data_IF_124481698714
#
_entry.id   IF_124481698714
#
_cell.length_a   1.000
_cell.length_b   1.000
_cell.length_c   1.000
_cell.angle_alpha   90.00
_cell.angle_beta   90.00
_cell.angle_gamma   90.00
#
_symmetry.space_group_name_H-M   'P 1'
#
loop_
_entity.id
_entity.type
_entity.pdbx_description
1 polymer ?
#
# COMPACT_ATOMS: atom_id res chain seq x y z
N UNK A 1 31.45 13.99 -65.29
CA UNK A 1 29.85 15.48 -65.01
C UNK A 1 29.18 14.53 -63.76
N UNK A 2 29.62 15.29 -62.64
CA UNK A 2 28.97 14.42 -61.25
C UNK A 2 28.14 15.83 -61.09
N UNK A 3 26.74 15.75 -60.79
CA UNK A 3 25.84 16.27 -60.26
C UNK A 3 25.79 16.70 -58.88
N UNK A 4 25.34 17.90 -58.03
CA UNK A 4 25.72 18.52 -57.29
C UNK A 4 25.08 18.19 -56.15
N UNK A 5 25.15 18.03 -54.87
CA UNK A 5 25.17 17.27 -53.99
C UNK A 5 23.89 19.01 -53.09
N UNK A 6 22.44 18.65 -52.67
CA UNK A 6 22.20 19.61 -51.98
C UNK A 6 22.47 20.38 -50.48
N UNK A 7 22.66 21.93 -50.21
CA UNK A 7 23.22 22.69 -49.36
C UNK A 7 22.06 22.40 -47.88
N UNK A 8 23.20 22.45 -46.77
CA UNK A 8 23.13 22.41 -45.57
C UNK A 8 22.65 23.40 -45.00
N UNK A 9 20.81 23.61 -44.79
CA UNK A 9 20.47 24.99 -44.19
C UNK A 9 20.55 25.17 -42.60
N UNK A 10 21.52 26.10 -41.99
CA UNK A 10 21.89 26.39 -40.60
C UNK A 10 20.50 27.05 -40.35
N UNK A 11 20.12 26.24 -39.30
CA UNK A 11 19.05 26.44 -38.10
C UNK A 11 19.19 27.49 -36.96
N UNK A 12 18.82 28.63 -37.15
CA UNK A 12 19.17 29.81 -35.74
C UNK A 12 18.91 29.31 -34.50
N UNK A 13 19.97 29.35 -33.70
CA UNK A 13 20.10 28.95 -32.09
C UNK A 13 18.38 29.58 -31.22
N UNK A 14 17.89 29.12 -30.77
CA UNK A 14 16.97 30.08 -30.25
C UNK A 14 17.28 29.87 -28.68
N UNK A 15 17.35 31.00 -27.88
CA UNK A 15 17.72 31.05 -26.42
C UNK A 15 17.10 30.14 -25.33
N UNK A 16 17.56 29.17 -24.76
CA UNK A 16 17.07 28.24 -23.76
C UNK A 16 16.89 29.26 -22.40
N UNK A 17 15.79 29.50 -22.11
CA UNK A 17 15.76 30.45 -20.41
C UNK A 17 15.72 29.22 -19.72
N UNK A 18 16.03 29.62 -18.64
CA UNK A 18 16.45 28.54 -17.49
C UNK A 18 15.06 28.38 -16.54
N UNK A 19 14.88 26.83 -16.94
CA UNK A 19 13.68 26.45 -15.71
C UNK A 19 14.02 26.59 -14.42
N UNK A 20 13.13 27.37 -13.36
CA UNK A 20 13.43 27.90 -11.96
C UNK A 20 13.48 26.23 -11.64
N UNK A 21 14.44 25.76 -10.61
CA UNK A 21 14.19 24.36 -9.65
C UNK A 21 13.04 24.57 -9.10
N UNK A 22 12.32 23.99 -9.23
CA UNK A 22 10.65 23.72 -8.21
C UNK A 22 11.46 23.36 -6.84
N UNK A 23 11.07 23.83 -5.43
CA UNK A 23 11.72 23.64 -4.09
C UNK A 23 11.28 22.37 -3.55
N UNK A 24 12.03 20.88 -3.48
CA UNK A 24 11.60 19.98 -2.93
C UNK A 24 10.63 19.84 -1.78
N UNK A 25 9.28 19.50 -2.22
CA UNK A 25 8.04 19.52 -0.44
C UNK A 25 9.15 18.69 0.27
N UNK A 26 9.08 19.65 1.39
CA UNK A 26 9.65 18.42 2.81
C UNK A 26 8.57 17.31 3.30
N UNK A 27 9.26 16.33 3.74
CA UNK A 27 8.45 15.41 4.16
C UNK A 27 7.81 15.60 5.15
N UNK A 28 6.30 15.41 5.54
CA UNK A 28 5.66 15.66 6.60
C UNK A 28 6.13 14.73 7.70
N UNK A 29 6.62 15.98 8.96
CA UNK A 29 7.14 15.60 10.01
C UNK A 29 6.17 14.90 10.63
N UNK A 30 6.25 13.30 10.90
CA UNK A 30 5.60 12.01 11.32
C UNK A 30 5.42 12.37 13.18
N UNK A 31 4.71 12.12 13.80
CA UNK A 31 5.27 12.31 15.30
C UNK A 31 5.00 10.94 15.42
N UNK A 32 5.71 10.09 16.74
CA UNK A 32 6.23 9.14 17.35
C UNK A 32 4.89 9.28 18.20
N UNK A 33 4.12 7.96 17.95
CA UNK A 33 3.03 7.43 19.32
C UNK A 33 4.11 7.09 20.46
N UNK A 34 4.45 7.56 21.42
CA UNK A 34 4.84 7.07 22.57
C UNK A 34 3.75 6.05 23.21
N UNK A 35 3.92 4.81 23.08
CA UNK A 35 3.48 3.84 24.05
C UNK A 35 3.84 4.12 25.71
N UNK A 36 2.70 4.35 26.60
CA UNK A 36 2.94 4.65 28.11
C UNK A 36 2.14 3.34 28.44
N UNK A 37 3.36 2.34 29.32
CA UNK A 37 2.54 1.29 29.73
C UNK A 37 2.76 2.07 30.95
N UNK A 38 1.14 1.64 32.12
CA UNK A 38 0.95 1.96 33.11
C UNK A 38 1.44 0.48 34.11
N UNK A 39 2.23 0.80 35.26
CA UNK A 39 2.72 -0.53 35.58
C UNK A 39 1.14 -0.64 36.88
N UNK A 40 0.47 -2.14 36.90
CA UNK A 40 -0.11 -2.44 37.52
C UNK A 40 0.37 -2.88 38.60
N UNK A 41 0.65 -2.44 39.95
CA UNK A 41 0.95 -3.30 41.07
C UNK A 41 0.01 -4.43 42.01
N UNK A 42 0.56 -5.05 41.99
CA UNK A 42 -0.80 -6.33 43.15
C UNK A 42 -0.19 -6.22 44.59
N UNK A 43 -1.33 -6.03 45.08
CA UNK A 43 -0.85 -6.41 46.80
C UNK A 43 -2.14 -6.77 47.59
N UNK A 44 -2.37 -7.72 47.98
CA UNK A 44 -3.30 -8.67 48.94
C UNK A 44 -3.25 -7.62 50.34
N UNK A 45 -3.86 -7.99 51.24
CA UNK A 45 -3.78 -8.49 52.29
C UNK A 45 -5.37 -9.47 52.83
N UNK A 46 -5.05 -10.36 53.95
CA UNK A 46 -5.68 -10.87 54.73
C UNK A 46 -7.12 -10.57 55.85
N UNK A 47 -7.57 -11.63 56.09
CA UNK A 47 -8.12 -11.84 57.36
C UNK A 47 -9.27 -10.94 58.27
N UNK A 48 -10.40 -11.71 58.13
CA UNK A 48 -11.65 -11.74 58.88
C UNK A 48 -11.90 -10.99 60.47
N UNK A 49 -13.19 -10.47 60.13
CA UNK A 49 -13.92 -10.92 61.74
C UNK A 49 -15.69 -10.72 61.33
N UNK A 50 -16.47 -11.01 61.96
CA UNK A 50 -17.81 -11.76 62.18
C UNK A 50 -18.29 -10.79 62.87
N UNK A 51 -19.59 -10.12 62.65
CA UNK A 51 -20.87 -9.55 63.36
C UNK A 51 -22.42 -9.44 62.78
N UNK A 52 -23.32 -10.13 63.65
CA UNK A 52 -24.77 -9.99 62.52
C UNK A 52 -25.27 -9.00 62.67
N UNK A 53 -26.59 -8.93 62.49
CA UNK A 53 -27.43 -7.87 61.17
C UNK A 53 -28.71 -7.50 61.95
N UNK A 54 -28.71 -5.35 61.15
CA UNK A 54 -30.61 -5.38 61.54
C UNK A 54 -31.11 -5.24 60.26
N UNK A 55 -32.31 -5.14 60.97
CA UNK A 55 -33.79 -5.51 59.74
C UNK A 55 -33.85 -4.54 58.07
N UNK A 56 -34.56 -5.16 57.37
CA UNK A 56 -35.03 -4.09 55.92
C UNK A 56 -35.93 -3.54 56.23
N UNK A 57 -35.90 -2.53 55.36
CA UNK A 57 -37.04 -1.49 55.08
C UNK A 57 -37.03 -1.77 53.37
N UNK A 58 -37.65 -1.85 52.74
CA UNK A 58 -38.70 -1.14 51.57
C UNK A 58 -38.08 -0.78 50.58
N UNK A 59 -38.35 -1.50 49.33
CA UNK A 59 -38.05 -1.51 47.51
C UNK A 59 -38.77 -0.27 47.20
N UNK A 60 -37.59 0.71 47.32
CA UNK A 60 -38.05 1.77 46.12
C UNK A 60 -36.92 2.31 45.31
N UNK A 61 -37.28 1.97 43.54
CA UNK A 61 -36.14 2.20 42.82
C UNK A 61 -36.54 3.48 42.73
N UNK A 62 -34.91 4.02 43.17
CA UNK A 62 -34.20 5.10 42.15
C UNK A 62 -33.34 5.18 41.62
N UNK A 63 -33.29 5.73 39.99
CA UNK A 63 -32.60 5.56 38.98
C UNK A 63 -31.89 6.42 39.01
N UNK A 64 -30.32 5.55 39.53
CA UNK A 64 -28.65 6.54 39.53
C UNK A 64 -28.15 7.03 38.38
N UNK A 65 -28.67 8.16 37.84
CA UNK A 65 -27.96 9.04 37.30
C UNK A 65 -26.80 8.72 37.08
N UNK A 66 -26.05 7.83 35.42
CA UNK A 66 -24.45 7.72 35.01
C UNK A 66 -24.09 9.37 34.51
N UNK A 67 -23.56 9.64 35.49
CA UNK A 67 -22.77 11.11 34.73
C UNK A 67 -21.98 10.81 33.71
N UNK A 68 -22.54 11.42 32.05
CA UNK A 68 -21.66 11.47 30.95
C UNK A 68 -20.09 11.86 31.10
N UNK A 69 -19.45 10.50 30.56
CA UNK A 69 -18.39 10.77 29.69
C UNK A 69 -18.36 11.81 28.57
N UNK A 70 -17.74 13.30 28.62
CA UNK A 70 -17.98 13.97 27.67
C UNK A 70 -17.75 13.54 26.17
N UNK A 71 -18.34 13.29 25.48
CA UNK A 71 -18.70 13.10 24.07
C UNK A 71 -17.34 14.62 23.43
N UNK A 72 -16.21 14.03 23.18
CA UNK A 72 -15.74 14.42 22.29
C UNK A 72 -16.23 15.22 20.83
N UNK A 73 -16.21 15.87 20.39
CA UNK A 73 -17.19 15.91 18.67
C UNK A 73 -16.68 15.40 18.30
N UNK A 74 -17.52 13.72 17.40
CA UNK A 74 -17.25 13.15 16.25
C UNK A 74 -16.30 14.15 15.24
N UNK A 75 -15.39 13.62 14.74
CA UNK A 75 -14.61 14.28 13.86
C UNK A 75 -15.27 13.98 12.55
N UNK A 76 -16.12 14.89 11.46
CA UNK A 76 -16.69 14.59 10.57
C UNK A 76 -15.91 13.37 9.79
N UNK A 77 -16.64 12.56 9.77
CA UNK A 77 -16.34 11.41 8.63
C UNK A 77 -15.42 11.62 7.71
N UNK A 78 -14.27 11.57 7.28
CA UNK A 78 -13.49 12.03 6.04
C UNK A 78 -14.27 10.81 4.75
N UNK A 79 -14.74 11.10 3.63
CA UNK A 79 -14.67 10.59 2.85
C UNK A 79 -13.22 9.93 2.02
N UNK A 80 -14.25 8.17 1.72
CA UNK A 80 -13.17 7.24 1.52
C UNK A 80 -13.20 7.03 -0.37
N UNK A 81 -12.22 7.19 -0.94
CA UNK A 81 -11.53 7.04 -1.89
C UNK A 81 -11.02 5.31 -1.93
N UNK A 82 -11.31 4.37 -3.20
CA UNK A 82 -10.89 3.46 -3.29
C UNK A 82 -10.00 3.47 -4.68
N UNK A 83 -8.74 2.59 -4.62
CA UNK A 83 -7.83 2.53 -5.63
C UNK A 83 -8.22 1.08 -6.33
N UNK A 84 -8.45 0.08 -7.11
CA UNK A 84 -8.52 -0.91 -7.78
C UNK A 84 -7.69 -1.24 -8.45
N UNK A 85 -6.36 -1.85 -7.73
CA UNK A 85 -5.30 -2.56 -8.78
C UNK A 85 -5.53 -3.75 -9.73
N UNK A 86 -6.29 -3.59 -10.81
CA UNK A 86 -6.77 -4.45 -11.32
C UNK A 86 -5.92 -5.74 -12.19
N UNK A 87 -4.56 -5.57 -12.83
CA UNK A 87 -4.01 -6.72 -12.80
C UNK A 87 -3.89 -7.87 -12.18
N UNK A 88 -3.56 -8.15 -10.68
CA UNK A 88 -3.90 -9.08 -9.80
C UNK A 88 -4.85 -9.88 -9.86
N UNK A 89 -6.08 -9.30 -9.91
CA UNK A 89 -7.62 -9.66 -9.99
C UNK A 89 -8.14 -10.37 -10.73
N UNK A 90 -7.57 -10.25 -12.11
CA UNK A 90 -7.26 -11.06 -13.67
C UNK A 90 -7.16 -12.17 -13.75
N UNK A 91 -6.94 -12.65 -12.43
CA UNK A 91 -6.29 -13.96 -12.62
C UNK A 91 -7.04 -15.27 -11.87
N UNK A 92 -6.84 -15.96 -11.61
CA UNK A 92 -7.44 -17.19 -10.98
C UNK A 92 -5.78 -18.23 -10.94
N UNK A 93 -5.28 -18.25 -9.88
CA UNK A 93 -4.05 -18.71 -10.07
C UNK A 93 -2.80 -18.31 -11.32
N UNK A 94 -2.18 -19.27 -11.94
CA UNK A 94 -1.22 -18.65 -13.10
C UNK A 94 -2.48 -18.43 -14.19
N UNK A 95 -3.46 -18.34 -14.17
CA UNK A 95 -4.69 -18.33 -15.40
C UNK A 95 -5.19 -17.31 -14.93
N UNK A 96 -5.62 -16.46 -16.50
CA UNK A 96 -6.46 -15.54 -16.58
C UNK A 96 -7.71 -15.82 -16.47
N UNK A 97 -8.57 -15.36 -15.94
CA UNK A 97 -10.04 -15.65 -15.95
C UNK A 97 -10.83 -14.29 -15.87
N UNK A 98 -11.66 -13.97 -17.12
CA UNK A 98 -12.29 -12.68 -16.85
C UNK A 98 -13.79 -12.51 -16.00
N UNK A 99 -14.34 -14.10 -16.20
CA UNK A 99 -15.54 -14.26 -15.31
C UNK A 99 -14.88 -14.16 -13.50
N UNK A 100 -13.94 -14.84 -13.72
CA UNK A 100 -13.62 -14.66 -11.85
C UNK A 100 -13.30 -13.02 -11.89
N UNK A 101 -12.68 -12.31 -12.80
CA UNK A 101 -12.20 -11.15 -12.77
C UNK A 101 -14.09 -10.38 -12.21
N UNK A 102 -14.81 -10.49 -13.40
CA UNK A 102 -16.02 -9.73 -13.17
C UNK A 102 -16.61 -10.31 -11.32
N UNK A 103 -16.57 -11.57 -11.11
CA UNK A 103 -17.23 -11.93 -9.81
C UNK A 103 -16.17 -11.30 -8.91
N UNK A 104 -15.25 -10.96 -8.54
CA UNK A 104 -14.45 -9.84 -7.62
C UNK A 104 -15.07 -8.65 -7.42
N UNK A 105 -15.05 -7.98 -8.59
CA UNK A 105 -15.38 -6.36 -9.08
C UNK A 105 -16.89 -6.62 -8.49
N UNK A 106 -17.97 -7.36 -8.98
CA UNK A 106 -19.41 -7.52 -8.14
C UNK A 106 -19.14 -7.62 -6.53
N UNK A 107 -18.61 -8.44 -5.84
CA UNK A 107 -18.55 -8.60 -4.71
C UNK A 107 -17.88 -7.42 -3.61
N UNK A 108 -16.90 -6.39 -4.76
CA UNK A 108 -16.10 -5.29 -4.58
C UNK A 108 -17.14 -4.23 -4.24
N UNK A 109 -18.20 -4.36 -5.21
CA UNK A 109 -19.32 -3.06 -5.79
C UNK A 109 -20.01 -3.12 -4.45
N UNK A 110 -20.67 -4.55 -4.20
CA UNK A 110 -21.97 -4.60 -3.73
C UNK A 110 -21.48 -4.58 -1.84
N UNK A 111 -20.07 -5.04 -1.44
CA UNK A 111 -19.69 -5.55 -0.23
C UNK A 111 -18.86 -4.50 0.30
N UNK A 112 -17.88 -4.03 -0.56
CA UNK A 112 -16.61 -2.92 -0.18
C UNK A 112 -16.95 -1.41 -0.37
N UNK A 113 -17.32 -0.83 -2.11
CA UNK A 113 -17.15 0.13 -2.20
C UNK A 113 -18.84 0.97 -2.24
N UNK A 114 -19.68 -0.03 -2.37
CA UNK A 114 -20.79 0.61 -2.49
C UNK A 114 -20.95 1.84 -3.51
N UNK A 115 -21.09 2.97 -3.14
CA UNK A 115 -21.27 4.18 -4.10
C UNK A 115 -20.21 5.14 -3.73
N UNK A 116 -18.99 4.86 -2.75
CA UNK A 116 -17.84 5.27 -2.36
C UNK A 116 -17.18 5.38 -3.92
N UNK A 117 -16.47 6.39 -4.37
CA UNK A 117 -15.10 6.65 -5.57
C UNK A 117 -14.64 5.57 -5.67
N UNK A 118 -14.06 5.23 -6.91
CA UNK A 118 -13.46 3.86 -7.41
C UNK A 118 -12.85 4.87 -8.76
N UNK A 119 -11.08 4.05 -8.29
CA UNK A 119 -10.26 4.76 -9.75
C UNK A 119 -9.83 3.16 -10.02
N UNK A 120 -10.02 2.76 -11.27
CA UNK A 120 -9.13 1.06 -10.93
C UNK A 120 -7.73 1.89 -12.00
N UNK A 121 -6.54 0.94 -11.61
CA UNK A 121 -5.51 1.10 -11.87
C UNK A 121 -4.54 0.00 -12.80
N UNK A 122 -4.15 0.20 -13.66
CA UNK A 122 -3.27 -1.30 -14.82
C UNK A 122 -2.08 -0.85 -14.67
N UNK A 123 -0.85 -1.65 -15.02
CA UNK A 123 0.14 -1.77 -15.04
C UNK A 123 0.75 -0.78 -16.69
N UNK A 124 1.18 -0.15 -16.71
CA UNK A 124 1.40 0.43 -17.84
C UNK A 124 2.54 -0.20 -18.85
N UNK A 125 2.39 0.28 -19.81
CA UNK A 125 3.44 -0.78 -20.89
C UNK A 125 4.80 -0.45 -20.66
N UNK A 126 6.02 -1.29 -20.58
CA UNK A 126 7.04 -1.30 -19.96
C UNK A 126 7.46 -0.92 -18.32
N UNK A 127 5.99 -1.17 -17.34
CA UNK A 127 6.00 -0.12 -15.88
C UNK A 127 7.27 -1.38 -15.57
N UNK A 128 7.73 -2.50 -15.33
CA UNK A 128 8.20 -2.92 -14.62
C UNK A 128 10.54 -2.86 -15.48
N UNK A 129 10.30 -2.09 -16.59
CA UNK A 129 11.43 -2.15 -17.25
C UNK A 129 12.73 -0.86 -16.15
N UNK A 130 12.12 -0.54 -15.24
CA UNK A 130 13.12 0.48 -14.39
C UNK A 130 13.73 -0.87 -13.52
N UNK A 131 12.97 -1.26 -13.12
CA UNK A 131 13.38 -1.80 -11.65
C UNK A 131 13.96 -3.43 -12.54
N UNK A 132 13.71 -4.01 -13.42
CA UNK A 132 14.32 -4.72 -14.47
C UNK A 132 16.23 -3.99 -14.93
N UNK A 133 16.11 -3.17 -15.01
CA UNK A 133 17.19 -2.54 -15.47
C UNK A 133 18.44 -2.33 -14.32
N UNK A 134 17.71 -1.83 -12.80
CA UNK A 134 18.55 -2.54 -11.86
C UNK A 134 18.34 -3.67 -11.10
N UNK A 135 17.18 -4.76 -11.46
CA UNK A 135 17.79 -6.10 -11.19
C UNK A 135 16.96 -6.73 -12.03
N UNK A 136 17.91 -7.80 -12.80
CA UNK A 136 17.83 -8.50 -14.08
C UNK A 136 16.42 -9.94 -13.53
N UNK A 137 16.77 -10.20 -12.31
CA UNK A 137 15.81 -11.41 -12.05
C UNK A 137 14.24 -10.59 -11.28
N UNK A 138 13.86 -9.43 -11.65
CA UNK A 138 13.10 -8.72 -10.85
C UNK A 138 11.56 -9.27 -12.06
N UNK A 139 10.81 -9.99 -11.48
CA UNK A 139 9.42 -10.43 -11.76
C UNK A 139 9.81 -11.36 -13.23
N UNK A 140 11.20 -12.19 -13.39
CA UNK A 140 11.62 -12.15 -14.74
C UNK A 140 11.23 -13.52 -14.61
N UNK A 141 10.69 -14.49 -13.57
CA UNK A 141 10.00 -15.51 -13.38
C UNK A 141 8.13 -15.73 -14.26
N UNK A 142 7.44 -14.39 -13.90
CA UNK A 142 6.39 -14.42 -14.48
C UNK A 142 6.64 -14.42 -15.98
N UNK A 143 5.77 -15.34 -16.95
CA UNK A 143 6.16 -15.69 -18.75
C UNK A 143 5.75 -14.40 -18.81
N UNK A 144 6.79 -14.00 -19.94
CA UNK A 144 6.09 -12.41 -20.60
C UNK A 144 4.77 -13.05 -21.75
N UNK A 145 3.86 -13.06 -20.82
CA UNK A 145 2.27 -13.72 -21.29
C UNK A 145 2.01 -12.05 -21.90
N UNK A 146 1.48 -12.93 -23.45
CA UNK A 146 0.89 -11.85 -24.25
C UNK A 146 -0.45 -11.35 -23.34
N UNK A 147 -0.46 -10.02 -23.11
CA UNK A 147 -2.32 -9.83 -22.10
C UNK A 147 -1.41 -8.84 -20.76
N UNK A 148 -0.29 -8.81 -21.08
CA UNK A 148 0.27 -7.91 -19.74
C UNK A 148 -0.31 -6.67 -19.66
N UNK A 149 -0.81 -5.77 -20.53
CA UNK A 149 -0.95 -4.85 -21.19
C UNK A 149 -2.61 -4.58 -20.37
N UNK A 150 -3.56 -3.46 -20.33
CA UNK A 150 -5.09 -3.33 -19.86
C UNK A 150 -5.78 -4.20 -21.39
N UNK A 151 -6.55 -5.63 -20.91
CA UNK A 151 -7.19 -6.22 -21.97
C UNK A 151 -8.50 -5.14 -21.90
N UNK A 152 -8.84 -4.82 -23.59
CA UNK A 152 -9.98 -3.76 -23.54
C UNK A 152 -11.54 -4.40 -22.97
N UNK A 153 -11.59 -5.86 -23.01
CA UNK A 153 -13.05 -5.99 -22.32
C UNK A 153 -12.73 -5.71 -20.83
N UNK A 154 -11.81 -5.68 -20.35
CA UNK A 154 -11.77 -5.14 -18.46
C UNK A 154 -11.54 -3.98 -18.48
N UNK A 155 -11.17 -3.34 -19.41
CA UNK A 155 -11.30 -1.85 -19.43
C UNK A 155 -12.63 -1.30 -19.79
N UNK A 156 -13.44 -1.57 -20.85
CA UNK A 156 -14.73 -1.39 -21.27
C UNK A 156 -15.29 -1.56 -20.03
N UNK A 157 -15.74 -2.80 -19.67
CA UNK A 157 -17.14 -2.98 -18.63
C UNK A 157 -16.44 -2.56 -17.18
N UNK A 158 -14.92 -1.93 -16.73
CA UNK A 158 -14.94 -0.71 -15.73
C UNK A 158 -15.55 0.52 -16.41
N UNK A 159 -15.65 1.32 -17.42
CA UNK A 159 -16.02 2.21 -17.91
C UNK A 159 -17.91 2.32 -18.03
N UNK A 160 -18.38 0.71 -18.35
CA UNK A 160 -19.45 1.30 -18.45
C UNK A 160 -19.94 0.66 -16.94
N UNK A 161 -19.36 0.37 -15.80
CA UNK A 161 -19.86 0.45 -14.17
C UNK A 161 -18.97 1.97 -13.76
N UNK A 162 -18.96 2.94 -14.56
CA UNK A 162 -18.87 4.50 -14.52
C UNK A 162 -17.86 4.27 -13.38
N UNK A 163 -16.43 3.63 -13.72
CA UNK A 163 -15.00 3.58 -12.91
C UNK A 163 -14.21 4.40 -13.54
N UNK A 164 -13.88 5.73 -13.46
CA UNK A 164 -12.17 5.99 -14.10
C UNK A 164 -11.13 4.93 -14.24
N UNK A 165 -10.47 4.86 -15.39
CA UNK A 165 -9.80 4.02 -15.37
C UNK A 165 -8.05 4.83 -16.07
N UNK A 166 -7.12 4.47 -15.42
CA UNK A 166 -5.98 4.88 -15.25
C UNK A 166 -4.44 3.97 -15.52
N UNK A 167 -4.14 4.39 -16.44
CA UNK A 167 -2.68 3.76 -17.02
C UNK A 167 -1.77 4.82 -17.21
N UNK A 168 -0.38 4.66 -16.61
CA UNK A 168 0.61 5.20 -17.14
C UNK A 168 2.22 4.23 -17.77
N UNK A 169 2.47 4.55 -18.91
CA UNK A 169 3.35 3.91 -19.78
C UNK A 169 4.81 4.42 -19.19
N UNK A 170 5.53 3.31 -18.69
CA UNK A 170 6.83 3.04 -17.70
C UNK A 170 6.51 2.98 -16.48
N UNK A 171 6.03 3.06 -15.91
CA UNK A 171 5.28 2.43 -14.36
C UNK A 171 4.08 1.49 -14.20
N UNK A 172 4.73 1.02 -13.13
CA UNK A 172 4.03 -0.20 -12.53
C UNK A 172 2.24 0.44 -11.79
N UNK A 173 1.40 -0.10 -11.68
CA UNK A 173 0.09 0.19 -10.95
C UNK A 173 0.35 0.25 -9.66
N UNK A 174 1.34 -0.35 -9.10
CA UNK A 174 1.51 0.40 -7.74
C UNK A 174 2.01 1.44 -7.53
N UNK A 175 3.02 2.42 -8.09
CA UNK A 175 3.78 3.53 -8.49
C UNK A 175 2.91 4.54 -8.69
N UNK A 176 1.62 4.53 -9.02
CA UNK A 176 0.31 5.17 -9.84
C UNK A 176 -0.41 5.18 -8.71
N UNK A 177 -0.61 4.42 -7.82
CA UNK A 177 -1.78 4.59 -6.76
C UNK A 177 -0.95 5.14 -5.84
N UNK A 178 0.07 4.96 -5.54
CA UNK A 178 1.09 5.56 -4.96
C UNK A 178 1.27 6.71 -4.62
N UNK A 179 1.36 7.00 -5.86
CA UNK A 179 1.30 9.17 -6.27
C UNK A 179 0.26 9.52 -6.25
N UNK A 180 -1.06 8.40 -6.56
CA UNK A 180 -2.49 9.40 -6.46
C UNK A 180 -3.44 9.31 -4.97
N UNK A 181 -2.79 8.14 -4.15
CA UNK A 181 -2.77 8.41 -2.70
C UNK A 181 -2.95 9.41 -2.41
N UNK A 182 -1.33 9.90 -2.48
CA UNK A 182 -0.39 10.84 -1.51
C UNK A 182 -1.69 12.53 -1.89
N UNK A 183 -2.02 12.32 -3.26
CA UNK A 183 -3.22 13.42 -3.99
C UNK A 183 -4.69 13.48 -3.16
N UNK A 184 -5.10 12.16 -2.77
CA UNK A 184 -6.40 12.25 -2.32
C UNK A 184 -6.08 12.51 -0.70
N UNK A 185 -5.32 12.14 -0.20
CA UNK A 185 -5.14 12.49 1.69
C UNK A 185 -4.96 13.55 1.68
N UNK A 186 -4.31 14.76 0.49
CA UNK A 186 -4.13 16.15 0.75
C UNK A 186 -5.32 16.95 0.72
N UNK A 187 -6.32 16.06 -0.62
CA UNK A 187 -7.58 16.92 -0.34
C UNK A 187 -8.36 16.38 0.43
N UNK A 188 -8.30 15.43 2.05
CA UNK A 188 -8.45 15.51 3.12
C UNK A 188 -9.71 14.19 3.15
N UNK A 189 -9.23 13.33 2.25
CA UNK A 189 -10.17 12.22 2.15
C UNK A 189 -9.05 10.77 3.09
N UNK A 190 -10.08 9.53 3.28
CA UNK A 190 -9.26 8.58 3.40
C UNK A 190 -9.00 8.05 1.68
N UNK A 191 -8.21 6.51 2.13
CA UNK A 191 -7.89 5.68 0.61
C UNK A 191 -8.15 4.45 1.15
N UNK A 192 -8.40 3.73 0.50
CA UNK A 192 -9.04 2.10 0.24
C UNK A 192 -7.97 1.36 -0.61
N UNK A 193 -6.96 0.62 -0.37
CA UNK A 193 -6.61 0.45 -2.23
C UNK A 193 -6.74 -1.50 -1.85
N UNK A 194 -7.94 -1.82 -3.03
CA UNK A 194 -7.79 -3.13 -3.51
C UNK A 194 -7.17 -3.51 -4.68
N UNK A 195 -5.89 -4.70 -3.35
CA UNK A 195 -5.36 -5.53 -4.25
C UNK A 195 -4.85 -6.07 -3.28
N UNK A 196 -4.05 -7.67 -3.45
CA UNK A 196 -3.89 -8.63 -2.40
C UNK A 196 -2.26 -8.39 -2.93
N UNK A 197 -1.91 -6.91 -3.45
CA UNK A 197 -0.62 -7.31 -3.35
C UNK A 197 0.51 -6.44 -1.79
N UNK A 198 1.17 -7.31 -1.42
CA UNK A 198 2.10 -6.90 -0.11
C UNK A 198 2.36 -5.63 -0.50
N UNK A 199 3.09 -5.13 -1.40
CA UNK A 199 4.17 -3.62 -1.86
C UNK A 199 3.24 -2.63 -1.28
N UNK A 200 1.84 -2.53 -1.29
CA UNK A 200 0.46 -1.62 -0.56
C UNK A 200 1.19 -1.53 0.47
N UNK A 201 1.77 -2.36 1.06
CA UNK A 201 1.73 -2.23 2.98
C UNK A 201 2.90 -1.77 3.18
N UNK A 202 3.62 -0.22 2.14
CA UNK A 202 3.79 1.07 2.68
C UNK A 202 3.29 2.02 2.69
N UNK A 203 2.35 2.20 2.11
CA UNK A 203 1.43 3.14 2.59
C UNK A 203 0.20 2.80 3.77
N UNK A 204 0.24 1.89 4.35
CA UNK A 204 -0.46 1.85 5.24
C UNK A 204 -0.30 2.71 6.17
N UNK A 205 -1.63 3.63 6.85
CA UNK A 205 -1.95 4.76 7.78
C UNK A 205 -3.10 4.38 8.47
N UNK A 206 -3.15 5.53 9.57
CA UNK A 206 -4.42 6.06 9.98
C UNK A 206 -5.37 5.90 9.04
N UNK A 207 -5.28 7.15 7.84
CA UNK A 207 -6.11 7.15 6.69
C UNK A 207 -5.65 6.52 5.24
N UNK A 208 -5.21 5.29 5.00
CA UNK A 208 -4.74 4.87 4.13
C UNK A 208 -4.71 2.53 4.66
N UNK A 209 -5.83 2.12 3.95
CA UNK A 209 -6.04 0.85 4.44
C UNK A 209 -5.91 -0.30 3.29
N UNK A 210 -6.22 -1.30 3.34
CA UNK A 210 -6.09 -2.17 2.16
C UNK A 210 -7.67 -2.99 2.19
N UNK A 211 -7.72 -3.48 1.23
CA UNK A 211 -9.03 -4.73 1.19
C UNK A 211 -8.32 -5.78 -0.13
N UNK A 212 -8.43 -7.32 0.47
CA UNK A 212 -7.32 -7.55 -0.21
C UNK A 212 -8.82 -9.26 -0.69
N UNK A 213 -8.99 -9.32 -1.72
CA UNK A 213 -9.78 -10.68 -1.80
C UNK A 213 -9.66 -12.05 -0.75
N UNK A 214 -10.18 -12.91 -0.32
CA UNK A 214 -9.89 -14.06 -0.16
C UNK A 214 -10.47 -14.86 -0.88
N UNK A 215 -9.85 -15.69 -1.85
CA UNK A 215 -10.97 -16.51 -2.66
C UNK A 215 -11.03 -18.10 -1.74
N UNK A 216 -11.00 -18.30 -0.90
CA UNK A 216 -11.07 -20.04 -0.17
C UNK A 216 -12.64 -19.43 0.33
N UNK A 217 -12.99 -17.97 0.64
CA UNK A 217 -14.24 -18.03 1.49
C UNK A 217 -14.66 -17.04 0.04
N UNK A 218 -14.78 -16.38 -0.87
CA UNK A 218 -15.49 -15.63 -1.88
C UNK A 218 -15.73 -14.14 -1.11
N UNK A 219 -14.72 -13.79 -0.48
CA UNK A 219 -15.22 -11.99 -0.37
C UNK A 219 -13.79 -11.94 -0.09
N UNK A 220 -14.20 -10.03 0.06
CA UNK A 220 -12.73 -9.19 0.31
C UNK A 220 -12.59 -8.58 2.07
N UNK A 221 -11.81 -8.73 2.43
CA UNK A 221 -11.36 -8.74 3.57
C UNK A 221 -10.51 -7.70 3.65
N UNK A 222 -10.70 -6.15 4.98
CA UNK A 222 -10.03 -5.52 5.44
C UNK A 222 -8.55 -5.76 6.00
N UNK A 223 -7.70 -4.95 5.51
CA UNK A 223 -6.76 -4.83 6.30
C UNK A 223 -5.84 -3.60 6.89
N UNK A 224 -5.65 -3.22 8.01
CA UNK A 224 -5.44 -2.01 8.63
C UNK A 224 -4.07 -2.06 9.65
N UNK A 225 -3.60 -0.79 9.50
CA UNK A 225 -2.60 -0.60 10.14
C UNK A 225 -2.23 -1.52 11.75
N UNK A 226 -3.66 -1.82 12.28
CA UNK A 226 -4.28 -2.16 13.45
C UNK A 226 -3.45 -4.15 13.61
N UNK A 227 -4.13 -4.22 11.80
CA UNK A 227 -3.52 -5.80 11.57
C UNK A 227 -2.21 -6.11 11.35
N UNK A 228 -1.57 -4.94 10.27
CA UNK A 228 -0.11 -4.64 10.57
C UNK A 228 0.85 -4.82 12.11
N UNK A 229 0.47 -4.16 12.49
CA UNK A 229 1.58 -4.18 14.01
C UNK A 229 1.22 -5.06 14.60
N UNK A 230 -0.02 -5.80 14.57
CA UNK A 230 -0.15 -7.32 15.12
C UNK A 230 0.61 -8.31 15.19
N UNK A 231 0.89 -7.93 13.31
CA UNK A 231 1.70 -9.52 12.86
C UNK A 231 3.24 -8.87 12.78
N UNK A 232 2.71 -8.24 12.52
CA UNK A 232 4.71 -7.78 12.43
C UNK A 232 5.23 -7.04 13.72
N UNK A 233 4.81 -6.59 14.61
CA UNK A 233 5.19 -6.19 15.72
C UNK A 233 6.43 -4.60 15.60
N UNK A 234 5.71 -4.12 14.42
CA UNK A 234 7.08 -3.12 13.90
C UNK A 234 5.51 -2.02 13.16
N UNK A 235 6.03 -0.82 12.99
CA UNK A 235 5.48 0.55 12.27
C UNK A 235 5.55 0.16 10.71
N UNK A 236 4.43 -0.07 10.29
CA UNK A 236 4.61 0.29 8.53
C UNK A 236 5.78 1.25 7.66
N UNK A 237 5.99 1.95 8.25
CA UNK A 237 7.11 3.10 7.62
C UNK A 237 8.48 2.02 7.93
N UNK A 238 8.70 0.95 8.53
CA UNK A 238 10.07 0.25 8.63
C UNK A 238 9.68 -1.05 7.88
N UNK A 239 8.59 -1.57 7.26
CA UNK A 239 8.38 -2.32 5.99
C UNK A 239 9.06 -2.98 4.75
N UNK A 240 9.39 -1.57 4.03
CA UNK A 240 10.43 -1.84 3.21
C UNK A 240 11.94 -1.89 3.64
N UNK A 241 12.06 -1.16 4.65
CA UNK A 241 13.00 -1.49 5.11
C UNK A 241 13.30 -2.99 5.69
N UNK A 242 12.42 -3.13 5.92
CA UNK A 242 12.76 -4.94 6.78
C UNK A 242 12.55 -5.75 5.54
N UNK A 243 11.88 -5.26 4.54
CA UNK A 243 12.12 -6.48 3.03
C UNK A 243 13.27 -6.11 2.42
N UNK A 244 14.36 -4.97 2.09
CA UNK A 244 15.53 -4.96 1.84
C UNK A 244 16.01 -6.01 2.34
N UNK A 245 16.42 -6.70 3.23
CA UNK A 245 17.14 -7.48 4.10
C UNK A 245 16.42 -8.88 3.89
N UNK A 246 14.89 -9.37 4.07
CA UNK A 246 14.46 -10.34 3.37
C UNK A 246 14.15 -10.83 1.88
N UNK A 247 14.00 -9.73 1.35
CA UNK A 247 13.86 -10.31 0.05
C UNK A 247 12.56 -9.84 -0.38
N UNK A 248 11.89 -10.57 -1.56
CA UNK A 248 10.86 -10.98 -2.21
C UNK A 248 11.04 -11.91 -3.24
N UNK A 249 10.25 -13.48 -2.77
CA UNK A 249 10.41 -13.97 -3.35
C UNK A 249 9.51 -14.31 -5.37
N UNK A 250 8.41 -13.43 -4.08
CA UNK A 250 7.14 -13.20 -5.88
C UNK A 250 7.56 -12.61 -6.18
N UNK A 251 8.47 -11.53 -6.23
CA UNK A 251 9.50 -10.76 -7.23
C UNK A 251 10.40 -10.95 -7.81
N UNK A 252 11.05 -11.93 -7.21
CA UNK A 252 12.50 -12.46 -7.47
C UNK A 252 13.26 -11.47 -6.96
N UNK A 253 13.09 -11.03 -5.93
CA UNK A 253 14.62 -9.74 -5.50
C UNK A 253 14.79 -10.78 -4.21
N UNK A 254 16.32 -10.83 -4.12
CA UNK A 254 16.98 -11.75 -2.87
C UNK A 254 16.60 -10.98 -1.45
N UNK A 255 16.63 -12.33 -0.93
CA UNK A 255 17.26 -11.31 0.72
C UNK A 255 18.58 -11.66 0.96
N UNK A 256 19.30 -11.12 2.37
CA UNK A 256 20.30 -11.32 2.64
C UNK A 256 20.88 -12.36 3.19
N UNK A 257 20.05 -13.12 3.39
CA UNK A 257 20.50 -14.64 3.74
C UNK A 257 21.09 -15.65 3.10
N UNK A 258 21.37 -15.44 1.68
CA UNK A 258 22.19 -15.83 1.07
C UNK A 258 23.42 -15.41 1.32
N UNK A 259 23.89 -14.39 1.43
CA UNK A 259 24.86 -14.01 1.81
C UNK A 259 25.58 -13.92 3.23
N UNK A 260 24.55 -13.84 4.18
CA UNK A 260 24.71 -13.82 5.65
C UNK A 260 23.34 -14.45 6.46
N UNK A 261 23.56 -15.60 6.35
CA UNK A 261 22.57 -16.60 6.91
C UNK A 261 22.10 -16.29 8.76
N UNK A 262 22.99 -16.12 9.62
CA UNK A 262 22.54 -15.63 10.56
C UNK A 262 21.97 -13.70 10.52
N UNK A 263 21.67 -13.03 9.20
CA UNK A 263 21.20 -12.27 9.18
C UNK A 263 20.10 -12.15 9.51
N UNK A 264 19.07 -12.90 9.87
CA UNK A 264 17.42 -13.26 10.23
C UNK A 264 16.48 -11.76 10.40
N UNK A 265 15.09 -12.04 10.11
CA UNK A 265 14.06 -11.05 10.70
C UNK A 265 14.15 -10.35 12.07
N UNK A 266 14.32 -10.85 13.23
CA UNK A 266 14.14 -10.77 14.13
C UNK A 266 15.58 -9.79 14.35
N UNK A 267 16.73 -9.54 13.81
CA UNK A 267 18.10 -8.62 14.22
C UNK A 267 17.80 -7.56 13.42
N UNK A 268 17.23 -7.95 12.05
CA UNK A 268 16.68 -6.89 11.40
C UNK A 268 15.51 -5.99 12.02
N UNK A 269 14.27 -6.85 12.38
CA UNK A 269 13.66 -5.89 13.18
C UNK A 269 14.32 -5.06 14.47
N UNK A 270 15.26 -5.48 15.28
CA UNK A 270 15.54 -4.78 16.50
C UNK A 270 16.16 -4.18 16.12
N UNK A 271 16.96 -3.79 14.84
CA UNK A 271 17.71 -2.99 14.46
C UNK A 271 17.02 -1.59 13.94
N UNK A 272 16.16 -1.80 12.95
CA UNK A 272 15.13 -0.82 12.62
C UNK A 272 14.47 -0.29 13.44
N UNK A 273 13.74 -1.02 14.87
CA UNK A 273 12.90 0.07 15.87
C UNK A 273 13.80 0.69 16.29
N UNK A 274 15.25 0.68 16.07
CA UNK A 274 16.27 1.55 17.16
C UNK A 274 16.75 2.75 16.39
N UNK A 275 16.62 2.05 14.86
CA UNK A 275 17.34 3.58 13.96
C UNK A 275 16.19 4.12 13.03
N UNK A 276 15.02 3.32 13.21
CA UNK A 276 14.19 4.31 12.38
C UNK A 276 14.06 3.78 11.11
N UNK A 277 14.90 3.53 10.18
CA UNK A 277 14.97 3.59 8.34
C UNK A 277 16.26 2.81 8.14
N UNK A 278 16.07 1.91 6.76
CA UNK A 278 17.33 1.66 6.51
C UNK A 278 18.61 2.30 6.20
N UNK A 279 18.21 3.56 5.58
CA UNK A 279 18.94 4.91 5.13
C UNK A 279 19.94 5.27 6.61
N UNK A 280 19.27 5.14 7.36
CA UNK A 280 19.54 5.89 8.96
C UNK A 280 20.50 4.90 9.65
N UNK A 281 19.89 3.71 9.37
CA UNK A 281 21.29 2.65 10.00
C UNK A 281 22.64 2.40 9.16
N UNK A 282 21.74 2.25 7.96
CA UNK A 282 23.19 2.30 6.83
C UNK A 282 24.00 2.92 7.46
N UNK A 283 24.01 4.52 6.97
CA UNK A 283 24.83 5.63 7.72
C UNK A 283 25.58 5.74 8.78
N UNK A 284 24.65 5.04 9.89
CA UNK A 284 25.08 4.49 11.01
C UNK A 284 26.07 3.59 11.22
N UNK A 285 26.00 2.57 11.21
CA UNK A 285 26.98 1.54 10.57
C UNK A 285 28.45 2.56 10.68
N UNK A 286 28.26 2.76 8.92
CA UNK A 286 29.36 3.10 8.62
C UNK A 286 29.72 4.39 9.36
N UNK A 287 29.98 4.55 10.48
CA UNK A 287 30.75 5.79 11.52
C UNK A 287 30.66 5.12 12.57
N UNK A 288 29.84 3.89 13.10
CA UNK A 288 30.05 3.25 14.57
C UNK A 288 29.20 2.34 14.38
N UNK A 289 29.92 1.50 15.62
CA UNK A 289 29.02 -0.24 15.84
C UNK A 289 27.25 0.05 16.11
N UNK A 290 26.99 -0.69 15.60
CA UNK A 290 25.73 -0.84 15.58
C UNK A 290 25.21 -2.32 15.43
N UNK A 291 24.88 -3.39 16.93
CA UNK A 291 24.49 -4.23 17.21
C UNK A 291 25.47 -5.14 17.90
N UNK A 292 25.71 -6.47 17.14
CA UNK A 292 27.04 -7.35 17.47
C UNK A 292 27.46 -7.36 16.07
N UNK A 293 28.74 -7.63 16.46
CA UNK A 293 30.21 -7.97 15.56
C UNK A 293 29.68 -8.29 14.23
N UNK A 294 28.83 -9.26 14.16
CA UNK A 294 28.15 -9.96 12.92
C UNK A 294 27.44 -9.45 12.21
N UNK A 295 26.75 -8.25 13.07
CA UNK A 295 25.29 -7.79 12.07
C UNK A 295 26.44 -6.50 11.68
N UNK A 296 27.33 -5.90 12.54
CA UNK A 296 27.88 -4.74 12.20
C UNK A 296 28.30 -4.79 10.88
N UNK A 297 29.42 -6.11 10.28
CA UNK A 297 29.94 -6.37 9.64
C UNK A 297 29.19 -6.43 8.31
N UNK A 298 27.95 -7.01 8.25
CA UNK A 298 26.85 -7.73 7.71
C UNK A 298 26.39 -5.82 6.82
N UNK A 299 25.75 -5.33 7.58
CA UNK A 299 25.40 -3.45 6.92
C UNK A 299 27.06 -3.07 6.87
N UNK A 300 27.72 -3.25 6.96
CA UNK A 300 28.84 -2.20 6.29
C UNK A 300 29.09 -3.17 5.43
N UNK A 301 29.55 -4.22 4.83
CA UNK A 301 30.33 -4.85 3.66
C UNK A 301 28.80 -5.59 2.34
N UNK A 302 27.37 -4.99 2.87
CA UNK A 302 26.75 -5.24 2.32
C UNK A 302 25.51 -4.36 1.87
N UNK A 303 25.78 -3.10 2.50
CA UNK A 303 25.08 -1.77 2.59
C UNK A 303 24.53 -1.45 1.04
N UNK A 304 25.73 -1.22 -0.19
CA UNK A 304 25.18 -1.41 -1.59
C UNK A 304 24.20 -2.25 -1.87
N UNK A 305 24.07 -3.69 -1.40
CA UNK A 305 23.55 -4.59 -2.17
C UNK A 305 21.72 -4.03 -0.89
N UNK A 306 21.96 -3.73 0.04
CA UNK A 306 20.63 -3.57 0.75
C UNK A 306 19.97 -2.04 -0.26
N UNK A 307 20.58 -1.24 -0.12
CA UNK A 307 20.72 0.13 -1.13
C UNK A 307 19.99 -0.12 -2.58
N UNK A 308 20.11 -1.05 -2.80
CA UNK A 308 19.48 -1.44 -4.65
C UNK A 308 18.35 -2.19 -4.09
N UNK A 309 18.49 -2.86 -2.98
CA UNK A 309 16.90 -3.90 -2.79
C UNK A 309 16.02 -2.88 -2.52
N UNK A 310 16.12 -1.74 -1.53
CA UNK A 310 15.44 -0.52 -1.82
C UNK A 310 14.80 0.28 -2.56
N UNK A 311 15.51 0.44 -3.60
CA UNK A 311 15.54 1.10 -4.87
C UNK A 311 14.51 0.61 -5.94
N UNK A 312 14.80 -0.88 -5.67
CA UNK A 312 13.76 -1.70 -6.57
C UNK A 312 12.56 -2.32 -5.48
N UNK A 313 12.78 -2.59 -4.33
CA UNK A 313 11.16 -2.24 -3.69
C UNK A 313 10.56 -1.60 -3.40
N UNK A 314 11.24 0.09 -3.79
CA UNK A 314 9.92 1.37 -3.35
C UNK A 314 9.16 1.73 -4.38
N UNK A 315 8.13 2.15 -4.05
CA UNK A 315 7.39 2.26 -4.70
C UNK A 315 7.38 4.03 -4.98
N UNK A 316 7.17 4.27 -5.83
CA UNK A 316 7.63 5.97 -6.74
C UNK A 316 6.34 6.27 -6.55
N UNK A 317 6.17 7.95 -6.02
CA UNK A 317 5.52 8.81 -5.93
C UNK A 317 5.53 10.17 -6.11
N UNK A 318 6.07 9.92 -7.47
CA UNK A 318 6.03 11.18 -8.40
C UNK A 318 5.94 10.74 -9.80
N UNK A 319 4.78 10.21 -9.78
CA UNK A 319 4.49 9.55 -11.59
C UNK A 319 3.71 11.11 -12.12
N UNK A 320 4.05 11.37 -12.96
CA UNK A 320 3.25 12.00 -14.04
C UNK A 320 2.02 11.74 -14.05
N UNK A 321 1.38 11.89 -13.01
CA UNK A 321 -0.43 11.64 -13.41
C UNK A 321 -1.34 12.96 -12.31
N UNK A 322 -2.56 12.93 -12.37
CA UNK A 322 -2.78 14.33 -12.06
C UNK A 322 -4.54 13.62 -11.40
N UNK A 323 -4.65 13.46 -10.45
CA UNK A 323 -6.23 13.69 -9.69
C UNK A 323 -7.39 14.46 -10.32
N UNK A 324 -8.08 13.58 -10.86
CA UNK A 324 -9.08 14.57 -11.09
C UNK A 324 -10.60 14.41 -9.97
N UNK A 325 -10.57 15.68 -9.80
CA UNK A 325 -11.72 16.35 -8.89
C UNK A 325 -12.97 15.59 -9.15
N UNK A 326 -13.56 14.83 -10.80
CA UNK A 326 -14.70 14.60 -10.96
C UNK A 326 -14.43 13.04 -10.09
N UNK A 327 -13.29 12.39 -9.98
CA UNK A 327 -12.98 10.91 -9.74
C UNK A 327 -13.30 10.46 -8.13
N UNK A 328 -13.48 12.25 -7.35
CA UNK A 328 -14.15 11.97 -5.88
C UNK A 328 -15.44 11.90 -5.63
N UNK A 329 -16.65 12.03 -7.08
CA UNK A 329 -17.52 12.09 -6.37
C UNK A 329 -18.08 10.54 -6.39
N UNK A 330 -19.05 10.72 -5.38
CA UNK A 330 -19.83 8.86 -5.48
C UNK A 330 -20.49 8.29 -6.89
N UNK A 331 -19.95 7.20 -6.91
CA UNK A 331 -20.08 6.39 -8.29
C UNK A 331 -21.83 6.47 -8.30
N UNK A 332 -22.15 6.65 -9.90
CA UNK A 332 -23.43 6.23 -10.10
C UNK A 332 -23.51 4.52 -10.45
N UNK A 333 -23.92 3.66 -9.84
CA UNK A 333 -23.81 2.31 -9.87
C UNK A 333 -25.19 1.35 -10.73
N UNK A 334 -26.03 2.66 -11.16
CA UNK A 334 -27.03 1.81 -11.77
C UNK A 334 -26.99 0.88 -12.65
N UNK A 335 -25.70 0.83 -13.35
CA UNK A 335 -25.76 -0.18 -14.37
C UNK A 335 -24.42 -1.37 -13.98
N UNK A 336 -24.35 -1.09 -12.61
CA UNK A 336 -23.21 -2.47 -12.26
C UNK A 336 -23.53 -3.77 -12.59
N UNK A 337 -25.24 -4.00 -11.99
CA UNK A 337 -25.72 -5.16 -11.83
C UNK A 337 -25.67 -5.80 -13.90
N UNK A 338 -26.54 -5.43 -14.52
CA UNK A 338 -26.76 -5.53 -15.87
C UNK A 338 -25.39 -5.57 -16.86
N UNK A 339 -24.52 -4.32 -15.91
CA UNK A 339 -23.28 -4.78 -17.09
C UNK A 339 -22.20 -6.01 -16.55
N UNK A 340 -22.90 -5.95 -15.22
CA UNK A 340 -21.21 -7.53 -14.58
C UNK A 340 -22.14 -8.66 -14.79
N UNK A 341 -23.07 -9.11 -14.93
CA UNK A 341 -23.94 -10.49 -15.15
C UNK A 341 -24.32 -10.65 -16.45
N UNK A 342 -24.28 -9.43 -17.83
CA UNK A 342 -23.95 -9.86 -19.65
C UNK A 342 -22.01 -10.00 -19.76
N UNK A 343 -21.24 -9.59 -19.01
CA UNK A 343 -19.54 -9.83 -19.12
C UNK A 343 -19.48 -11.29 -18.19
N UNK A 344 -20.21 -11.48 -17.35
CA UNK A 344 -20.06 -12.72 -16.93
C UNK A 344 -20.96 -13.99 -17.47
N UNK A 345 -22.10 -13.54 -18.28
CA UNK A 345 -22.67 -14.32 -19.35
C UNK A 345 -21.58 -14.66 -20.41
N UNK A 346 -21.12 -13.91 -20.90
CA UNK A 346 -20.62 -13.27 -22.36
C UNK A 346 -19.15 -14.57 -22.13
N UNK A 347 -18.64 -14.54 -20.78
CA UNK A 347 -17.28 -14.90 -20.26
C UNK A 347 -17.07 -16.20 -19.28
N UNK A 348 -18.19 -17.19 -19.57
CA UNK A 348 -18.84 -18.08 -18.67
C UNK A 348 -18.40 -19.34 -19.24
N UNK A 349 -18.42 -19.28 -20.64
CA UNK A 349 -18.29 -20.47 -21.53
C UNK A 349 -16.54 -20.33 -22.50
N UNK A 350 -15.65 -20.31 -21.45
CA UNK A 350 -14.56 -20.36 -21.98
C UNK A 350 -13.46 -21.03 -21.13
#
# INVERSE_FOLDING_TARGET
MPLPLPAVGTVPASAIAPVAAAAAAAPLRYRPIRLRASPSTVSSPSTSAISSPPPPPSARHSRKHLAGRGDAPARPSKGRVFFLDVNPICFRGSQRSLSAFARWLALFFTHVSLRDPVVAVFDGAGGNEYRRRLLPSYKAHRTRGVGTGADSRVVDVLRECNVPVVQVDGYEADDVVATLTEQVLQKGYRVVIASPDKDFKQLISEDVQLVMPIPEIGRWSFYTLRHYVAQYKCDPTVDLSLRCFMGDEADGVPGIQHLAPGFGRKTAVKLLNKHGSLENLLNTAAVRTVGKEYAQDVLVKHADYLRKNYEVLSLKRDVNVQLDDRWLSARDTCNDTSVLSDFILKFSKG
#
